data_IF_810909860264
#
_entry.id   IF_810909860264
#
_cell.length_a   1.000
_cell.length_b   1.000
_cell.length_c   1.000
_cell.angle_alpha   90.00
_cell.angle_beta   90.00
_cell.angle_gamma   90.00
#
_symmetry.space_group_name_H-M   'P 1'
#
loop_
_entity.id
_entity.type
_entity.pdbx_description
1 polymer ?
#
# COMPACT_ATOMS: atom_id res chain seq x y z
N UNK A 1 7.78 -17.39 -34.25
CA UNK A 1 9.34 -16.36 -33.69
C UNK A 1 8.63 -16.84 -31.87
N UNK A 2 9.83 -17.29 -31.14
CA UNK A 2 9.62 -17.52 -29.46
C UNK A 2 9.78 -16.28 -29.25
N UNK A 3 8.44 -15.83 -28.30
CA UNK A 3 8.97 -14.52 -27.78
C UNK A 3 9.71 -14.47 -26.57
N UNK A 4 10.53 -13.53 -26.38
CA UNK A 4 11.46 -13.50 -24.96
C UNK A 4 10.50 -13.79 -23.55
N UNK A 5 10.80 -14.30 -23.25
CA UNK A 5 9.83 -14.54 -21.76
C UNK A 5 10.17 -13.13 -21.09
N UNK A 6 9.36 -12.60 -20.56
CA UNK A 6 9.59 -10.81 -19.87
C UNK A 6 9.65 -11.67 -18.43
N UNK A 7 10.43 -11.37 -18.09
CA UNK A 7 10.83 -11.38 -16.72
C UNK A 7 9.21 -10.77 -15.78
N UNK A 8 8.88 -11.26 -14.42
CA UNK A 8 8.37 -10.58 -13.86
C UNK A 8 8.96 -9.39 -13.55
N UNK A 9 7.40 -8.34 -13.25
CA UNK A 9 7.95 -6.76 -13.05
C UNK A 9 7.69 -7.03 -11.10
N UNK A 10 8.22 -6.26 -10.58
CA UNK A 10 8.31 -5.78 -9.11
C UNK A 10 7.09 -5.96 -8.53
N UNK A 11 6.00 -5.35 -9.03
CA UNK A 11 4.51 -5.85 -8.75
C UNK A 11 4.14 -7.17 -8.65
N UNK A 12 4.35 -7.73 -9.61
CA UNK A 12 3.88 -9.05 -9.83
C UNK A 12 4.80 -9.88 -9.16
N UNK A 13 5.95 -9.92 -8.61
CA UNK A 13 6.58 -10.51 -7.52
C UNK A 13 5.70 -10.30 -6.41
N UNK A 14 5.67 -9.02 -6.01
CA UNK A 14 5.55 -8.91 -4.78
C UNK A 14 3.78 -9.71 -4.82
N UNK A 15 2.73 -9.20 -5.11
CA UNK A 15 1.56 -9.98 -5.12
C UNK A 15 1.82 -11.53 -5.09
N UNK A 16 2.71 -11.86 -6.09
CA UNK A 16 2.95 -13.82 -5.70
C UNK A 16 3.22 -13.88 -4.74
N UNK A 17 4.39 -12.94 -4.09
CA UNK A 17 5.32 -13.65 -2.51
C UNK A 17 3.79 -13.61 -1.60
N UNK A 18 2.68 -12.19 -1.67
CA UNK A 18 1.59 -12.17 -1.00
C UNK A 18 0.68 -13.19 -1.23
N UNK A 19 0.55 -13.86 -1.74
CA UNK A 19 -0.43 -14.76 -2.21
C UNK A 19 0.07 -15.98 -2.13
N UNK A 20 1.17 -16.42 -1.68
CA UNK A 20 2.01 -17.73 -1.62
C UNK A 20 1.84 -17.57 0.21
N UNK A 21 1.99 -16.56 0.83
CA UNK A 21 1.65 -16.08 2.41
C UNK A 21 0.45 -16.84 2.33
N UNK A 22 -0.77 -16.41 2.12
CA UNK A 22 -2.27 -16.68 2.15
C UNK A 22 -2.68 -17.75 1.26
N UNK A 23 -1.76 -18.68 0.68
CA UNK A 23 -2.43 -20.27 0.47
C UNK A 23 -1.64 -20.90 1.31
N UNK A 24 0.10 -20.76 1.93
CA UNK A 24 0.48 -21.52 2.97
C UNK A 24 -0.40 -21.49 3.99
N UNK A 25 -0.49 -20.37 4.42
CA UNK A 25 -1.61 -19.45 6.09
C UNK A 25 -0.23 -20.08 7.15
N UNK A 26 0.88 -20.28 7.24
CA UNK A 26 1.88 -20.53 7.85
C UNK A 26 2.78 -19.45 7.99
N UNK A 27 3.63 -19.35 9.30
CA UNK A 27 4.59 -18.49 9.77
C UNK A 27 5.99 -18.86 8.97
N UNK A 28 7.01 -17.67 8.66
CA UNK A 28 8.29 -18.95 7.52
C UNK A 28 8.84 -17.94 8.06
N UNK A 29 10.32 -18.39 7.95
CA UNK A 29 11.90 -17.65 8.05
C UNK A 29 12.36 -17.28 7.10
N UNK A 30 13.07 -16.00 6.67
CA UNK A 30 13.64 -15.88 5.33
C UNK A 30 14.60 -16.75 4.91
N UNK A 31 15.05 -17.91 5.53
CA UNK A 31 15.20 -19.26 4.77
C UNK A 31 14.98 -20.11 4.14
N UNK A 32 13.11 -19.93 4.81
CA UNK A 32 12.13 -20.80 4.15
C UNK A 32 11.65 -20.45 2.81
N UNK A 33 11.45 -19.10 2.70
CA UNK A 33 11.37 -18.26 1.69
C UNK A 33 12.17 -18.21 0.37
N UNK A 34 13.60 -18.14 1.38
CA UNK A 34 14.33 -18.01 0.16
C UNK A 34 14.46 -19.62 -0.43
N UNK A 35 13.78 -20.74 0.33
CA UNK A 35 13.70 -22.30 -0.83
C UNK A 35 12.77 -22.48 -1.41
N UNK A 36 11.73 -21.30 -0.74
CA UNK A 36 10.41 -21.80 -1.35
C UNK A 36 9.85 -20.24 -2.72
N UNK A 37 10.45 -19.57 -2.45
CA UNK A 37 10.07 -18.30 -3.39
C UNK A 37 11.05 -18.27 -5.02
N UNK A 38 9.90 -17.93 -5.58
CA UNK A 38 9.97 -17.69 -7.30
C UNK A 38 10.79 -16.64 -7.50
N UNK A 39 11.48 -16.10 -6.62
CA UNK A 39 12.09 -15.11 -6.52
C UNK A 39 13.70 -15.00 -5.55
N UNK A 40 14.18 -16.03 -5.85
CA UNK A 40 15.21 -16.30 -4.93
C UNK A 40 16.50 -15.02 -4.89
N UNK A 41 16.62 -14.04 -5.66
CA UNK A 41 17.61 -13.18 -6.01
C UNK A 41 16.92 -12.07 -5.20
N UNK A 42 15.74 -11.51 -5.05
CA UNK A 42 15.30 -10.11 -4.98
C UNK A 42 14.43 -10.49 -3.80
N UNK A 43 14.47 -11.66 -2.84
CA UNK A 43 13.32 -12.14 -1.97
C UNK A 43 13.25 -11.34 -0.84
N UNK A 44 14.45 -10.93 -0.33
CA UNK A 44 14.52 -9.77 0.66
C UNK A 44 13.87 -8.52 0.19
N UNK A 45 14.38 -7.52 -0.67
CA UNK A 45 13.60 -6.19 -1.40
C UNK A 45 12.09 -6.63 -1.36
N UNK A 46 11.67 -7.49 -2.16
CA UNK A 46 10.37 -7.76 -2.12
C UNK A 46 9.54 -7.81 -0.87
N UNK A 47 10.10 -8.92 -0.05
CA UNK A 47 9.39 -9.29 1.47
C UNK A 47 9.73 -8.07 2.41
N UNK A 48 10.99 -7.15 2.51
CA UNK A 48 10.99 -5.87 2.66
C UNK A 48 9.66 -4.74 2.63
N UNK A 49 9.65 -4.97 1.28
CA UNK A 49 8.21 -4.03 0.39
C UNK A 49 6.86 -4.39 1.13
N UNK A 50 6.65 -5.67 1.67
CA UNK A 50 5.68 -5.87 1.94
C UNK A 50 5.53 -5.86 3.42
N UNK A 51 6.71 -5.96 4.00
CA UNK A 51 6.36 -5.51 5.31
C UNK A 51 6.14 -4.23 5.74
N UNK A 52 7.15 -3.47 4.62
CA UNK A 52 6.71 -1.74 4.71
C UNK A 52 5.23 -1.19 4.60
N UNK A 53 4.39 -2.23 3.94
CA UNK A 53 3.35 -1.92 3.39
C UNK A 53 2.24 -2.54 4.03
N UNK A 54 2.75 -3.35 5.13
CA UNK A 54 1.73 -3.98 6.32
C UNK A 54 1.25 -4.85 5.61
N UNK A 55 1.39 -5.48 4.60
CA UNK A 55 0.60 -6.57 3.91
C UNK A 55 1.34 -8.14 4.44
N UNK A 56 2.50 -8.33 4.83
CA UNK A 56 3.28 -9.30 5.64
C UNK A 56 3.66 -8.39 6.73
N UNK A 57 3.54 -9.36 8.07
CA UNK A 57 4.17 -8.93 9.66
C UNK A 57 5.56 -10.15 9.47
N UNK A 58 5.76 -9.25 10.29
CA UNK A 58 7.41 -9.38 11.20
C UNK A 58 7.09 -9.88 12.79
N UNK A 59 8.11 -10.59 13.31
CA UNK A 59 8.51 -10.82 14.51
C UNK A 59 9.86 -10.66 14.64
N UNK A 60 10.46 -10.55 15.87
CA UNK A 60 12.02 -11.19 15.97
C UNK A 60 12.13 -11.78 17.69
N UNK A 61 11.40 -13.14 17.34
CA UNK A 61 11.47 -13.80 18.41
C UNK A 61 12.64 -14.69 18.65
N UNK A 62 13.50 -14.20 19.54
CA UNK A 62 14.94 -14.98 20.18
C UNK A 62 16.07 -14.61 19.01
N UNK A 63 16.93 -15.14 18.38
CA UNK A 63 17.76 -15.24 17.22
C UNK A 63 16.92 -15.14 15.81
N UNK A 64 15.76 -15.40 15.64
CA UNK A 64 14.90 -15.26 14.93
C UNK A 64 14.22 -14.50 14.22
N UNK A 65 14.26 -14.51 12.27
CA UNK A 65 12.93 -13.15 12.94
C UNK A 65 11.76 -14.01 11.57
N UNK A 66 10.56 -13.90 12.22
CA UNK A 66 9.61 -14.90 11.17
C UNK A 66 8.53 -13.91 10.77
N UNK A 67 7.71 -14.47 9.70
CA UNK A 67 7.29 -13.14 8.91
C UNK A 67 5.89 -14.70 8.42
N UNK A 68 4.33 -13.65 8.58
CA UNK A 68 3.46 -13.75 8.35
C UNK A 68 2.90 -13.27 7.26
N UNK A 69 1.32 -13.37 6.93
CA UNK A 69 0.68 -12.73 6.26
C UNK A 69 -1.02 -13.29 6.55
N UNK A 70 -1.96 -12.43 6.86
CA UNK A 70 -3.18 -12.97 7.48
C UNK A 70 -4.23 -12.69 6.10
N UNK A 71 -4.99 -13.10 5.31
CA UNK A 71 -5.91 -13.10 4.18
C UNK A 71 -7.01 -12.02 4.68
N UNK A 72 -7.69 -12.17 6.24
CA UNK A 72 -8.29 -11.20 6.35
C UNK A 72 -7.80 -9.34 6.85
N UNK A 73 -6.43 -9.84 6.87
CA UNK A 73 -6.14 -8.04 7.30
C UNK A 73 -5.76 -7.40 5.85
N UNK A 74 -5.53 -8.07 4.89
CA UNK A 74 -5.58 -7.50 3.58
C UNK A 74 -6.61 -6.95 3.05
N UNK A 75 -8.18 -7.60 3.50
CA UNK A 75 -9.09 -6.87 3.35
C UNK A 75 -9.78 -5.29 4.27
N UNK A 76 -8.60 -5.84 5.42
CA UNK A 76 -9.48 -4.26 6.71
C UNK A 76 -8.29 -3.55 6.14
N UNK A 77 -6.95 -3.52 5.67
CA UNK A 77 -5.79 -2.18 4.47
C UNK A 77 -6.59 -2.03 4.12
N UNK A 78 -7.31 -2.77 2.99
CA UNK A 78 -8.01 -1.95 1.89
C UNK A 78 -9.24 -1.40 1.87
N UNK A 79 -9.99 -1.97 3.27
CA UNK A 79 -10.97 -1.04 3.62
C UNK A 79 -10.54 0.69 4.08
N UNK A 80 -9.80 0.14 5.14
CA UNK A 80 -9.01 1.30 5.81
C UNK A 80 -8.77 2.45 4.65
N UNK A 81 -7.65 2.20 3.98
CA UNK A 81 -7.44 2.83 2.82
C UNK A 81 -8.41 3.90 2.07
N UNK A 82 -9.10 2.97 1.81
CA UNK A 82 -10.46 3.15 1.17
C UNK A 82 -11.17 4.60 1.50
N UNK A 83 -11.84 4.25 3.38
CA UNK A 83 -12.17 5.22 4.45
C UNK A 83 -11.25 5.87 4.60
N UNK A 84 -9.94 6.45 4.53
CA UNK A 84 -9.18 7.71 4.47
C UNK A 84 -9.15 8.16 3.40
N UNK A 85 -8.73 7.93 2.22
CA UNK A 85 -9.25 8.64 0.91
C UNK A 85 -10.76 9.17 0.79
N UNK A 86 -11.50 8.62 1.21
CA UNK A 86 -12.76 8.91 1.27
C UNK A 86 -12.35 10.51 2.59
N UNK A 87 -12.45 9.91 3.48
CA UNK A 87 -12.02 11.57 4.61
C UNK A 87 -11.10 12.29 3.72
N UNK A 88 -10.37 12.32 2.94
CA UNK A 88 -9.43 13.16 2.34
C UNK A 88 -10.07 13.76 1.32
N UNK A 89 -10.59 13.13 0.66
CA UNK A 89 -11.50 13.76 -0.49
C UNK A 89 -12.99 14.81 -0.21
N UNK A 90 -13.77 14.69 1.09
CA UNK A 90 -14.42 15.45 1.88
C UNK A 90 -13.86 16.38 2.33
N UNK A 91 -12.40 16.46 2.84
CA UNK A 91 -11.85 17.38 3.30
C UNK A 91 -11.45 18.25 2.76
N UNK A 92 -11.02 17.87 1.40
CA UNK A 92 -10.35 18.66 0.46
C UNK A 92 -11.87 19.49 -0.39
N UNK A 93 -12.59 18.59 -0.12
CA UNK A 93 -14.02 19.09 -1.20
C UNK A 93 -14.31 20.75 -0.29
N UNK A 94 -14.53 20.32 1.31
CA UNK A 94 -15.15 21.52 2.43
C UNK A 94 -13.75 22.59 1.90
N UNK A 95 -12.79 22.30 1.75
CA UNK A 95 -11.07 23.48 2.19
C UNK A 95 -11.59 23.96 0.52
N UNK A 96 -12.07 23.34 -0.04
CA UNK A 96 -11.95 24.09 -1.84
C UNK A 96 -13.47 24.90 -1.65
N UNK A 97 -14.50 24.51 -1.57
CA UNK A 97 -15.86 25.20 -1.22
C UNK A 97 -15.52 26.23 0.05
N UNK A 98 -14.82 26.55 1.17
CA UNK A 98 -14.32 27.49 2.13
C UNK A 98 -13.50 28.47 1.19
N UNK A 99 -12.40 28.54 0.29
CA UNK A 99 -11.46 29.35 -0.49
C UNK A 99 -12.36 29.91 -1.47
N UNK A 100 -13.29 29.08 -2.07
CA UNK A 100 -13.97 29.42 -3.08
C UNK A 100 -14.46 30.75 -2.53
N UNK A 101 -15.68 30.41 -1.64
CA UNK A 101 -16.58 31.21 -0.79
C UNK A 101 -15.79 32.73 -0.66
N UNK A 102 -14.63 32.58 0.15
CA UNK A 102 -13.68 33.63 0.71
C UNK A 102 -13.49 34.87 -0.68
N UNK A 103 -13.30 33.79 -1.60
CA UNK A 103 -12.47 34.38 -3.17
C UNK A 103 -13.28 35.30 -3.51
N UNK A 104 -15.36 34.68 -3.42
CA UNK A 104 -16.26 35.45 -3.83
C UNK A 104 -16.56 36.69 -3.46
N UNK A 105 -16.18 36.65 -1.50
CA UNK A 105 -16.41 37.55 -0.77
C UNK A 105 -15.56 38.51 -1.27
N UNK A 106 -13.94 38.26 -1.37
CA UNK A 106 -12.95 39.58 -1.40
C UNK A 106 -13.46 40.22 -2.89
N UNK A 107 -13.88 39.48 -3.77
CA UNK A 107 -14.38 40.28 -5.24
C UNK A 107 -15.37 40.91 -5.24
N UNK A 108 -16.79 40.64 -4.18
CA UNK A 108 -17.63 41.78 -3.86
C UNK A 108 -17.24 42.72 -3.29
N UNK A 109 -16.26 42.77 -2.44
CA UNK A 109 -16.03 43.51 -1.06
C UNK A 109 -15.25 44.84 -1.80
N UNK A 110 -14.67 44.37 -2.63
CA UNK A 110 -13.62 45.21 -4.26
C UNK A 110 -15.06 45.94 -4.81
N UNK A 111 -15.44 45.80 -5.59
CA UNK A 111 -16.46 45.88 -6.39
C UNK A 111 -17.29 47.31 -6.03
N UNK A 112 -17.78 47.25 -4.18
CA UNK A 112 -18.76 47.92 -3.72
C UNK A 112 -17.50 49.10 -3.21
N UNK A 113 -16.40 48.91 -2.97
CA UNK A 113 -15.05 50.39 -2.61
C UNK A 113 -14.93 50.80 -3.93
N UNK A 114 -15.72 50.77 -5.24
CA UNK A 114 -15.14 51.83 -5.89
C UNK A 114 -16.30 52.71 -6.78
N UNK A 115 -17.03 52.28 -5.98
CA UNK A 115 -18.59 53.37 -5.76
C UNK A 115 -18.43 54.82 -4.62
#
# INVERSE_FOLDING_TARGET
>A
MSGKKRGLSHEEKRKRMCEFFYEKKEVMTLKELEKHSIVSQTVKDILQSLVDDGLVDSDKIGAGNFFWALPSKALSLKQNKIQSLKHDIDQFGEETEKLNAEARQLLSDRMDSVH
#
